data_IF_529624061960
#
_entry.id   IF_529624061960
#
_cell.length_a   1.000
_cell.length_b   1.000
_cell.length_c   1.000
_cell.angle_alpha   90.00
_cell.angle_beta   90.00
_cell.angle_gamma   90.00
#
_symmetry.space_group_name_H-M   'P 1'
#
loop_
_entity.id
_entity.type
_entity.pdbx_description
1 polymer ?
2 non-polymer ?
3 non-polymer ?
4 non-polymer ?
5 water ?
#
# COMPACT_ATOMS: atom_id res chain seq x y z
N UNK A 14 17.94 -11.98 -12.01
CA UNK A 14 16.57 -11.55 -11.73
C UNK A 14 16.48 -10.91 -10.35
N UNK A 15 15.27 -10.54 -9.97
CA UNK A 15 15.05 -9.91 -8.68
C UNK A 15 15.27 -10.92 -7.55
N UNK A 16 15.87 -10.44 -6.46
CA UNK A 16 16.08 -11.23 -5.25
C UNK A 16 15.14 -10.68 -4.18
N UNK A 17 14.13 -11.44 -3.74
CA UNK A 17 13.21 -10.93 -2.72
C UNK A 17 13.93 -10.60 -1.42
N UNK A 18 13.71 -9.41 -0.87
CA UNK A 18 14.22 -9.08 0.47
C UNK A 18 13.68 -10.05 1.51
N UNK A 19 14.29 -10.09 2.70
CA UNK A 19 13.73 -10.91 3.79
C UNK A 19 12.37 -10.43 4.23
N UNK A 20 11.59 -11.36 4.78
CA UNK A 20 10.25 -11.05 5.26
C UNK A 20 10.28 -10.16 6.51
N UNK A 21 9.39 -9.18 6.55
CA UNK A 21 9.16 -8.37 7.74
C UNK A 21 8.39 -9.20 8.78
N UNK A 22 8.29 -8.73 10.02
CA UNK A 22 7.57 -9.49 11.04
C UNK A 22 6.08 -9.55 10.79
N UNK A 23 5.49 -10.68 11.13
CA UNK A 23 4.05 -10.86 11.12
C UNK A 23 3.61 -11.20 12.53
N UNK A 24 2.61 -10.48 13.04
CA UNK A 24 2.07 -10.72 14.37
C UNK A 24 0.66 -11.25 14.25
N UNK A 25 0.32 -12.18 15.14
CA UNK A 25 -1.00 -12.80 15.20
C UNK A 25 -1.52 -12.60 16.62
N UNK A 26 -1.98 -11.41 16.96
CA UNK A 26 -2.39 -11.14 18.35
C UNK A 26 -3.58 -11.98 18.77
N UNK A 27 -3.55 -12.41 20.03
CA UNK A 27 -4.71 -13.01 20.65
C UNK A 27 -5.81 -11.96 20.82
N UNK A 28 -7.00 -12.41 21.21
CA UNK A 28 -8.09 -11.46 21.43
C UNK A 28 -7.74 -10.46 22.53
N UNK A 29 -7.02 -10.91 23.56
CA UNK A 29 -6.62 -10.00 24.64
C UNK A 29 -5.66 -8.93 24.13
N UNK A 30 -4.64 -9.35 23.38
CA UNK A 30 -3.71 -8.39 22.80
C UNK A 30 -4.39 -7.48 21.77
N UNK A 31 -5.37 -8.01 21.04
CA UNK A 31 -6.07 -7.25 20.02
C UNK A 31 -7.04 -6.21 20.59
N UNK A 32 -7.11 -6.07 21.92
CA UNK A 32 -8.09 -5.17 22.51
C UNK A 32 -7.76 -3.70 22.26
N UNK A 33 -6.49 -3.33 22.32
CA UNK A 33 -6.08 -1.93 22.18
C UNK A 33 -4.98 -1.80 21.14
N UNK A 34 -5.24 -1.17 19.99
CA UNK A 34 -4.20 -1.08 18.94
C UNK A 34 -2.95 -0.33 19.37
N UNK A 35 -3.10 0.84 20.00
CA UNK A 35 -1.92 1.61 20.38
C UNK A 35 -1.08 0.88 21.42
N UNK A 36 -1.73 0.16 22.34
CA UNK A 36 -0.96 -0.64 23.30
C UNK A 36 -0.22 -1.77 22.59
N UNK A 37 -0.88 -2.43 21.64
CA UNK A 37 -0.22 -3.52 20.92
C UNK A 37 0.96 -3.01 20.11
N UNK A 38 0.77 -1.92 19.38
CA UNK A 38 1.84 -1.36 18.55
C UNK A 38 3.02 -0.92 19.42
N UNK A 39 2.73 -0.37 20.60
CA UNK A 39 3.80 0.00 21.51
C UNK A 39 4.58 -1.21 22.01
N UNK A 40 3.90 -2.34 22.19
CA UNK A 40 4.56 -3.53 22.71
C UNK A 40 5.42 -4.21 21.65
N UNK A 41 4.97 -4.20 20.39
CA UNK A 41 5.76 -4.79 19.30
C UNK A 41 6.88 -3.88 18.82
N UNK A 42 6.87 -2.61 19.23
CA UNK A 42 7.84 -1.62 18.74
C UNK A 42 9.30 -2.06 18.77
N UNK A 43 9.81 -2.72 19.82
CA UNK A 43 11.24 -3.06 19.82
C UNK A 43 11.68 -3.88 18.63
N UNK A 44 10.82 -4.76 18.12
CA UNK A 44 11.12 -5.49 16.89
C UNK A 44 10.71 -4.72 15.65
N UNK A 45 9.46 -4.27 15.59
CA UNK A 45 8.92 -3.69 14.37
C UNK A 45 9.64 -2.41 13.96
N UNK A 46 10.12 -1.61 14.91
CA UNK A 46 10.83 -0.42 14.48
C UNK A 46 12.17 -0.75 13.83
N UNK A 47 12.69 -1.96 14.06
CA UNK A 47 13.94 -2.38 13.44
C UNK A 47 13.75 -2.91 12.03
N UNK A 48 12.51 -3.14 11.61
CA UNK A 48 12.22 -3.54 10.24
C UNK A 48 11.44 -2.49 9.48
N UNK A 49 10.96 -1.44 10.15
CA UNK A 49 10.27 -0.35 9.48
C UNK A 49 8.80 -0.64 9.27
N UNK A 50 8.49 -1.79 8.70
CA UNK A 50 7.11 -2.20 8.48
C UNK A 50 6.87 -3.52 9.22
N UNK A 51 5.60 -3.77 9.52
CA UNK A 51 5.19 -5.06 10.05
C UNK A 51 3.77 -5.34 9.60
N UNK A 52 3.40 -6.62 9.67
CA UNK A 52 2.08 -7.05 9.28
C UNK A 52 1.37 -7.60 10.51
N UNK A 53 0.07 -7.30 10.64
CA UNK A 53 -0.72 -7.73 11.77
C UNK A 53 -1.96 -8.47 11.26
N UNK A 54 -2.11 -9.73 11.66
CA UNK A 54 -3.27 -10.53 11.28
C UNK A 54 -4.27 -10.51 12.43
N UNK A 55 -5.47 -9.97 12.24
CA UNK A 55 -6.46 -9.97 13.32
C UNK A 55 -6.89 -11.39 13.63
N UNK A 56 -7.54 -11.60 14.78
CA UNK A 56 -8.09 -12.94 15.06
C UNK A 56 -9.05 -13.36 13.97
N UNK A 57 -9.18 -14.69 13.80
CA UNK A 57 -9.85 -15.24 12.63
C UNK A 57 -11.29 -14.75 12.51
N UNK A 58 -11.98 -14.60 13.63
CA UNK A 58 -13.38 -14.19 13.59
C UNK A 58 -13.58 -12.69 13.44
N UNK A 59 -12.52 -11.89 13.43
CA UNK A 59 -12.66 -10.45 13.26
C UNK A 59 -12.80 -10.15 11.77
N UNK A 60 -14.03 -9.95 11.32
CA UNK A 60 -14.34 -9.79 9.90
C UNK A 60 -15.30 -8.63 9.72
N UNK A 61 -14.79 -7.42 9.58
CA UNK A 61 -15.67 -6.26 9.37
C UNK A 61 -16.32 -6.33 8.00
N UNK A 62 -17.57 -5.89 7.89
CA UNK A 62 -18.20 -5.82 6.57
C UNK A 62 -17.61 -4.68 5.76
N UNK A 63 -17.78 -4.77 4.44
CA UNK A 63 -17.37 -3.70 3.54
C UNK A 63 -18.51 -2.70 3.43
N UNK A 64 -18.22 -1.42 3.72
CA UNK A 64 -19.28 -0.45 3.96
C UNK A 64 -19.27 0.74 3.00
N UNK A 65 -18.54 0.66 1.89
CA UNK A 65 -18.58 1.73 0.90
C UNK A 65 -19.89 1.67 0.12
N UNK A 66 -20.29 2.83 -0.42
CA UNK A 66 -21.47 2.93 -1.26
C UNK A 66 -21.10 2.38 -2.64
N UNK A 67 -21.36 1.09 -2.83
CA UNK A 67 -20.87 0.40 -4.03
C UNK A 67 -21.60 0.86 -5.28
N UNK A 68 -22.91 1.15 -5.17
CA UNK A 68 -23.69 1.48 -6.35
C UNK A 68 -23.21 2.78 -7.00
N UNK A 69 -22.72 3.73 -6.21
CA UNK A 69 -22.33 5.04 -6.70
C UNK A 69 -20.82 5.24 -6.76
N UNK A 70 -20.03 4.24 -6.41
CA UNK A 70 -18.57 4.37 -6.38
C UNK A 70 -18.04 4.51 -7.80
N UNK A 71 -17.62 5.71 -8.16
CA UNK A 71 -17.11 6.00 -9.50
C UNK A 71 -15.85 6.84 -9.37
N UNK A 72 -14.86 6.57 -10.21
CA UNK A 72 -13.59 7.25 -10.09
C UNK A 72 -12.85 7.17 -11.41
N UNK A 73 -11.96 8.12 -11.62
CA UNK A 73 -11.03 8.10 -12.75
C UNK A 73 -9.64 7.86 -12.20
N UNK A 74 -9.09 6.66 -12.36
CA UNK A 74 -7.78 6.36 -11.79
C UNK A 74 -6.68 7.09 -12.53
N UNK A 75 -5.53 7.16 -11.89
CA UNK A 75 -4.37 7.79 -12.49
C UNK A 75 -3.58 6.78 -13.30
N UNK A 76 -3.00 7.24 -14.39
CA UNK A 76 -2.27 6.38 -15.30
C UNK A 76 -0.83 6.28 -14.82
N UNK A 77 -0.29 5.06 -14.78
CA UNK A 77 1.08 4.82 -14.30
C UNK A 77 1.88 4.14 -15.41
N UNK A 78 2.90 4.82 -15.92
CA UNK A 78 3.82 4.24 -16.88
C UNK A 78 4.99 3.67 -16.10
N UNK A 79 5.12 2.34 -16.10
CA UNK A 79 6.05 1.69 -15.17
C UNK A 79 7.49 2.16 -15.37
N UNK A 80 7.90 2.35 -16.63
CA UNK A 80 9.29 2.64 -16.94
C UNK A 80 9.53 4.13 -17.21
N UNK A 81 8.71 5.02 -16.63
CA UNK A 81 8.77 6.43 -17.00
C UNK A 81 10.12 7.07 -16.66
N UNK A 82 10.75 6.66 -15.56
CA UNK A 82 12.05 7.25 -15.22
C UNK A 82 13.16 6.73 -16.13
N UNK A 83 13.17 5.41 -16.36
CA UNK A 83 14.17 4.84 -17.26
C UNK A 83 14.06 5.41 -18.67
N UNK A 84 12.84 5.79 -19.08
CA UNK A 84 12.64 6.36 -20.41
C UNK A 84 13.15 7.79 -20.55
N UNK A 85 13.59 8.43 -19.45
CA UNK A 85 14.15 9.77 -19.56
C UNK A 85 15.44 9.78 -20.36
N UNK A 86 16.20 8.70 -20.30
CA UNK A 86 17.48 8.62 -20.99
C UNK A 86 17.55 7.38 -21.88
N UNK A 97 -1.02 10.44 -24.18
CA UNK A 97 -1.07 9.37 -25.17
C UNK A 97 -2.25 8.43 -24.89
N UNK A 98 -2.35 7.99 -23.64
CA UNK A 98 -3.41 7.07 -23.25
C UNK A 98 -4.72 7.82 -23.03
N UNK A 99 -5.82 7.17 -23.38
CA UNK A 99 -7.14 7.76 -23.24
C UNK A 99 -7.59 7.74 -21.78
N UNK A 100 -8.59 8.57 -21.47
CA UNK A 100 -9.06 8.78 -20.10
C UNK A 100 -10.29 7.91 -19.87
N UNK A 101 -10.30 7.17 -18.74
CA UNK A 101 -11.33 6.16 -18.50
C UNK A 101 -11.89 6.32 -17.08
N UNK A 102 -13.21 6.49 -16.99
CA UNK A 102 -13.90 6.44 -15.71
C UNK A 102 -14.46 5.04 -15.47
N UNK A 103 -14.38 4.59 -14.23
CA UNK A 103 -14.81 3.25 -13.86
C UNK A 103 -15.73 3.30 -12.66
N UNK A 104 -16.54 2.25 -12.54
CA UNK A 104 -17.11 1.84 -11.26
C UNK A 104 -16.19 0.79 -10.64
N UNK A 105 -16.48 0.43 -9.38
CA UNK A 105 -15.71 -0.65 -8.75
C UNK A 105 -15.81 -1.92 -9.57
N UNK A 106 -17.00 -2.22 -10.09
CA UNK A 106 -17.17 -3.42 -10.90
C UNK A 106 -16.41 -3.33 -12.21
N UNK A 107 -16.53 -2.20 -12.91
CA UNK A 107 -15.90 -2.12 -14.23
C UNK A 107 -14.38 -2.04 -14.12
N UNK A 108 -13.87 -1.44 -13.03
CA UNK A 108 -12.43 -1.44 -12.81
C UNK A 108 -11.92 -2.86 -12.56
N UNK A 109 -12.65 -3.63 -11.77
CA UNK A 109 -12.27 -5.01 -11.51
C UNK A 109 -12.25 -5.86 -12.77
N UNK A 110 -13.25 -5.69 -13.64
CA UNK A 110 -13.25 -6.42 -14.88
C UNK A 110 -12.04 -6.06 -15.73
N UNK A 111 -11.72 -4.76 -15.81
CA UNK A 111 -10.53 -4.34 -16.54
C UNK A 111 -9.27 -4.93 -15.90
N UNK A 112 -9.20 -4.89 -14.57
CA UNK A 112 -7.98 -5.32 -13.86
C UNK A 112 -7.73 -6.81 -14.07
N UNK A 113 -8.79 -7.62 -13.91
CA UNK A 113 -8.64 -9.06 -14.08
C UNK A 113 -8.32 -9.42 -15.53
N UNK A 114 -8.99 -8.79 -16.49
CA UNK A 114 -8.68 -9.04 -17.89
C UNK A 114 -7.23 -8.67 -18.20
N UNK A 115 -6.75 -7.55 -17.65
CA UNK A 115 -5.36 -7.18 -17.88
C UNK A 115 -4.41 -8.25 -17.38
N UNK A 116 -4.61 -8.71 -16.15
CA UNK A 116 -3.66 -9.64 -15.54
C UNK A 116 -3.71 -11.01 -16.21
N UNK A 117 -4.91 -11.51 -16.48
CA UNK A 117 -5.01 -12.84 -17.06
C UNK A 117 -4.47 -12.84 -18.48
N UNK A 118 -4.67 -11.75 -19.23
CA UNK A 118 -4.06 -11.66 -20.56
C UNK A 118 -2.55 -11.56 -20.47
N UNK A 119 -2.04 -10.75 -19.54
CA UNK A 119 -0.60 -10.53 -19.45
C UNK A 119 0.14 -11.83 -19.14
N UNK A 120 -0.38 -12.63 -18.21
CA UNK A 120 0.27 -13.85 -17.80
C UNK A 120 -0.28 -15.11 -18.47
N UNK A 121 -1.35 -14.98 -19.25
CA UNK A 121 -1.92 -16.11 -19.97
C UNK A 121 -2.35 -17.22 -19.01
N UNK A 122 -2.96 -16.83 -17.89
CA UNK A 122 -3.45 -17.81 -16.93
C UNK A 122 -4.46 -17.12 -16.02
N UNK A 123 -5.28 -17.89 -15.28
CA UNK A 123 -6.25 -17.26 -14.37
C UNK A 123 -5.53 -16.43 -13.30
N UNK A 124 -6.18 -15.33 -12.87
CA UNK A 124 -5.48 -14.34 -12.06
C UNK A 124 -4.96 -14.93 -10.76
N UNK A 125 -5.71 -15.83 -10.13
CA UNK A 125 -5.27 -16.35 -8.84
C UNK A 125 -4.22 -17.44 -8.97
N UNK A 126 -3.89 -17.86 -10.19
CA UNK A 126 -2.86 -18.86 -10.42
C UNK A 126 -1.48 -18.25 -10.64
N UNK A 127 -1.38 -16.93 -10.75
CA UNK A 127 -0.09 -16.30 -11.00
C UNK A 127 0.67 -16.21 -9.69
N UNK A 128 1.85 -16.83 -9.58
CA UNK A 128 2.62 -16.76 -8.33
C UNK A 128 2.95 -15.33 -7.95
N UNK A 129 2.85 -15.03 -6.65
CA UNK A 129 3.22 -13.69 -6.18
C UNK A 129 4.67 -13.37 -6.50
N UNK A 130 5.55 -14.39 -6.46
CA UNK A 130 6.94 -14.17 -6.83
C UNK A 130 7.11 -13.80 -8.29
N UNK A 131 6.24 -14.29 -9.18
CA UNK A 131 6.35 -13.95 -10.60
C UNK A 131 5.90 -12.52 -10.87
N UNK A 132 4.78 -12.09 -10.28
CA UNK A 132 4.36 -10.70 -10.44
C UNK A 132 5.46 -9.76 -9.94
N UNK A 133 6.07 -10.10 -8.81
CA UNK A 133 7.12 -9.25 -8.23
C UNK A 133 8.32 -9.16 -9.16
N UNK A 134 8.78 -10.31 -9.68
CA UNK A 134 9.91 -10.32 -10.60
C UNK A 134 9.60 -9.54 -11.87
N UNK A 135 8.40 -9.74 -12.42
CA UNK A 135 8.03 -9.03 -13.64
C UNK A 135 7.90 -7.53 -13.42
N UNK A 136 7.29 -7.14 -12.29
CA UNK A 136 7.14 -5.71 -11.98
C UNK A 136 8.48 -5.00 -12.04
N UNK A 137 9.49 -5.54 -11.35
CA UNK A 137 10.79 -4.87 -11.29
C UNK A 137 11.52 -4.94 -12.63
N UNK A 138 11.30 -5.98 -13.43
CA UNK A 138 11.83 -5.98 -14.78
C UNK A 138 11.23 -4.87 -15.61
N UNK A 139 9.91 -4.68 -15.50
CA UNK A 139 9.23 -3.70 -16.34
C UNK A 139 9.60 -2.27 -15.98
N UNK A 140 9.86 -2.02 -14.69
CA UNK A 140 10.22 -0.68 -14.24
C UNK A 140 11.51 -0.20 -14.91
N UNK A 141 12.45 -1.11 -15.17
CA UNK A 141 13.73 -0.77 -15.74
C UNK A 141 13.84 -1.12 -17.22
N UNK A 142 12.77 -1.61 -17.84
CA UNK A 142 12.82 -2.04 -19.24
C UNK A 142 12.54 -0.86 -20.16
N UNK A 143 13.40 -0.71 -21.18
CA UNK A 143 13.13 0.24 -22.26
C UNK A 143 12.50 -0.44 -23.48
N UNK A 144 12.53 -1.78 -23.53
CA UNK A 144 11.98 -2.49 -24.68
C UNK A 144 10.46 -2.59 -24.62
N UNK A 145 9.90 -2.71 -23.43
CA UNK A 145 8.48 -2.94 -23.22
C UNK A 145 7.93 -1.83 -22.35
N UNK A 146 6.89 -1.15 -22.83
CA UNK A 146 6.26 -0.04 -22.11
C UNK A 146 4.90 -0.51 -21.62
N UNK A 147 4.83 -0.91 -20.35
CA UNK A 147 3.59 -1.35 -19.73
C UNK A 147 2.97 -0.16 -19.00
N UNK A 148 1.68 0.05 -19.20
CA UNK A 148 0.94 1.15 -18.59
C UNK A 148 -0.25 0.55 -17.84
N UNK A 149 -0.46 0.96 -16.60
CA UNK A 149 -1.56 0.49 -15.77
C UNK A 149 -2.26 1.70 -15.17
N UNK A 150 -3.29 1.44 -14.37
CA UNK A 150 -4.13 2.48 -13.77
C UNK A 150 -4.32 2.19 -12.30
N UNK A 151 -4.36 3.25 -11.48
CA UNK A 151 -4.42 3.08 -10.03
C UNK A 151 -5.46 4.05 -9.46
N UNK A 152 -6.48 3.50 -8.81
CA UNK A 152 -7.43 4.33 -8.10
C UNK A 152 -6.92 4.75 -6.74
N UNK A 153 -5.89 5.60 -6.72
CA UNK A 153 -5.18 5.95 -5.49
C UNK A 153 -5.68 7.26 -4.91
N UNK A 154 -5.53 7.40 -3.59
CA UNK A 154 -5.82 8.64 -2.88
C UNK A 154 -7.27 9.08 -3.08
N UNK A 155 -8.19 8.13 -3.04
CA UNK A 155 -9.61 8.46 -3.10
C UNK A 155 -10.07 8.81 -1.70
N UNK A 156 -10.64 9.99 -1.54
CA UNK A 156 -11.06 10.42 -0.21
C UNK A 156 -12.20 9.54 0.28
N UNK A 157 -12.10 9.09 1.54
CA UNK A 157 -13.21 8.36 2.14
C UNK A 157 -14.47 9.22 2.32
N UNK A 158 -14.36 10.53 2.12
CA UNK A 158 -15.55 11.38 2.16
C UNK A 158 -16.41 11.22 0.91
N UNK A 159 -15.84 10.76 -0.19
CA UNK A 159 -16.58 10.63 -1.44
C UNK A 159 -17.73 9.65 -1.31
N UNK A 160 -17.40 8.38 -1.03
CA UNK A 160 -18.39 7.32 -0.99
C UNK A 160 -18.40 6.58 0.34
N UNK A 161 -17.77 7.14 1.37
CA UNK A 161 -17.70 6.49 2.66
C UNK A 161 -16.42 5.69 2.84
N UNK A 162 -16.12 5.41 4.10
CA UNK A 162 -15.03 4.50 4.44
C UNK A 162 -15.45 3.06 4.12
N UNK A 163 -14.45 2.19 3.99
CA UNK A 163 -14.74 0.78 3.85
C UNK A 163 -15.18 0.10 5.14
N UNK A 164 -14.89 0.74 6.28
CA UNK A 164 -15.36 0.31 7.59
C UNK A 164 -16.71 0.94 7.88
N UNK A 165 -17.58 0.25 8.62
CA UNK A 165 -18.82 0.90 9.08
C UNK A 165 -18.48 2.01 10.06
N UNK A 166 -19.25 3.10 9.97
CA UNK A 166 -19.06 4.28 10.80
C UNK A 166 -20.42 4.70 11.33
N UNK A 167 -20.47 5.08 12.61
CA UNK A 167 -21.69 5.66 13.15
C UNK A 167 -21.89 7.07 12.61
N UNK A 168 -21.99 7.19 11.29
CA UNK A 168 -22.24 8.47 10.63
C UNK A 168 -23.73 8.77 10.51
N UNK A 169 -24.59 7.77 10.72
CA UNK A 169 -26.00 7.91 10.43
C UNK A 169 -26.36 7.92 8.97
N UNK A 170 -25.36 7.95 8.07
CA UNK A 170 -25.63 8.03 6.64
C UNK A 170 -25.93 6.66 6.05
N UNK A 171 -25.18 5.63 6.45
CA UNK A 171 -25.41 4.27 5.99
C UNK A 171 -25.86 3.42 7.16
N UNK A 172 -26.74 2.46 6.87
CA UNK A 172 -27.31 1.62 7.92
C UNK A 172 -26.23 0.76 8.56
N UNK A 173 -26.20 0.78 9.89
CA UNK A 173 -25.33 -0.09 10.67
C UNK A 173 -26.20 -1.20 11.25
N UNK A 174 -25.94 -2.43 10.82
CA UNK A 174 -26.63 -3.58 11.39
C UNK A 174 -26.07 -3.87 12.77
N UNK A 175 -26.86 -4.53 13.63
CA UNK A 175 -26.34 -4.86 14.98
C UNK A 175 -25.05 -5.66 14.96
N UNK A 176 -24.91 -6.61 14.03
CA UNK A 176 -23.71 -7.41 13.94
C UNK A 176 -22.49 -6.59 13.51
N UNK A 177 -22.70 -5.39 12.97
CA UNK A 177 -21.61 -4.54 12.52
C UNK A 177 -21.24 -3.44 13.51
N UNK A 178 -22.04 -3.24 14.56
CA UNK A 178 -21.76 -2.14 15.48
C UNK A 178 -20.40 -2.29 16.14
N UNK A 179 -20.00 -3.52 16.46
CA UNK A 179 -18.69 -3.72 17.07
C UNK A 179 -17.57 -3.24 16.18
N UNK A 180 -17.75 -3.34 14.85
CA UNK A 180 -16.71 -2.86 13.94
C UNK A 180 -16.75 -1.35 13.79
N UNK A 181 -17.94 -0.74 13.89
CA UNK A 181 -18.03 0.71 13.91
C UNK A 181 -17.32 1.31 15.12
N UNK A 182 -17.27 0.56 16.22
CA UNK A 182 -16.73 1.04 17.48
C UNK A 182 -15.32 0.54 17.75
N UNK A 183 -14.77 -0.33 16.89
CA UNK A 183 -13.48 -0.95 17.15
C UNK A 183 -12.35 0.05 17.01
N UNK A 184 -11.35 -0.07 17.89
CA UNK A 184 -10.17 0.75 17.76
C UNK A 184 -9.31 0.42 16.56
N UNK A 185 -9.54 -0.73 15.92
CA UNK A 185 -8.85 -1.07 14.68
C UNK A 185 -9.58 -0.57 13.44
N UNK A 186 -10.79 -0.04 13.60
CA UNK A 186 -11.44 0.73 12.54
C UNK A 186 -10.60 1.97 12.30
N UNK A 187 -10.09 2.14 11.07
CA UNK A 187 -9.15 3.24 10.82
C UNK A 187 -9.77 4.62 11.08
N UNK A 188 -11.10 4.72 11.09
CA UNK A 188 -11.74 5.99 11.41
C UNK A 188 -11.65 6.33 12.89
N UNK A 189 -11.26 5.36 13.73
CA UNK A 189 -11.17 5.55 15.18
C UNK A 189 -9.73 5.58 15.66
N UNK A 190 -8.76 5.64 14.75
CA UNK A 190 -7.40 5.84 15.21
C UNK A 190 -7.18 7.32 15.55
N UNK A 191 -6.35 7.61 16.54
CA UNK A 191 -6.07 9.01 16.89
C UNK A 191 -5.21 9.67 15.82
N UNK A 192 -5.61 10.87 15.41
CA UNK A 192 -4.91 11.58 14.34
C UNK A 192 -4.42 12.96 14.74
N UNK A 193 -4.75 13.45 15.93
CA UNK A 193 -4.40 14.81 16.33
C UNK A 193 -3.04 14.82 17.02
N UNK A 194 -2.09 15.54 16.43
CA UNK A 194 -0.75 15.65 17.00
C UNK A 194 -0.76 16.55 18.24
N UNK A 209 -7.98 14.75 9.96
CA UNK A 209 -7.70 13.94 8.78
C UNK A 209 -8.53 12.66 8.79
N UNK A 210 -8.80 12.14 7.59
CA UNK A 210 -9.66 10.97 7.40
C UNK A 210 -8.92 9.94 6.56
N UNK A 211 -9.36 8.68 6.59
CA UNK A 211 -8.69 7.66 5.78
C UNK A 211 -8.83 7.91 4.29
N UNK A 212 -7.86 7.38 3.55
CA UNK A 212 -7.87 7.40 2.09
C UNK A 212 -7.98 5.98 1.56
N UNK A 213 -8.54 5.86 0.36
CA UNK A 213 -8.86 4.59 -0.28
C UNK A 213 -8.01 4.37 -1.53
N UNK A 214 -7.73 3.10 -1.80
CA UNK A 214 -6.82 2.71 -2.89
C UNK A 214 -7.41 1.50 -3.59
N UNK A 215 -7.81 1.66 -4.85
CA UNK A 215 -8.35 0.57 -5.66
C UNK A 215 -7.25 0.13 -6.61
N UNK A 216 -6.70 -1.05 -6.40
CA UNK A 216 -5.53 -1.47 -7.12
C UNK A 216 -5.82 -2.46 -8.25
N UNK A 217 -4.86 -2.55 -9.16
CA UNK A 217 -4.79 -3.62 -10.16
C UNK A 217 -3.34 -4.10 -10.21
N UNK A 218 -3.11 -5.20 -10.92
CA UNK A 218 -1.78 -5.75 -11.09
C UNK A 218 -0.81 -4.68 -11.61
N UNK A 219 0.32 -4.54 -10.93
CA UNK A 219 1.43 -3.65 -11.22
C UNK A 219 1.20 -2.19 -10.81
N UNK A 220 0.00 -1.79 -10.40
CA UNK A 220 -0.16 -0.44 -9.85
C UNK A 220 0.70 -0.33 -8.59
N UNK A 221 1.24 0.87 -8.34
CA UNK A 221 2.34 0.93 -7.39
C UNK A 221 2.39 2.26 -6.66
N UNK A 222 3.20 2.28 -5.60
CA UNK A 222 3.53 3.50 -4.87
C UNK A 222 5.04 3.51 -4.62
N UNK A 223 5.67 4.66 -4.86
CA UNK A 223 7.12 4.73 -4.74
C UNK A 223 7.56 5.05 -3.31
N UNK A 224 8.88 5.05 -3.11
CA UNK A 224 9.45 5.21 -1.78
C UNK A 224 9.05 6.53 -1.15
N UNK A 225 8.52 6.49 0.07
CA UNK A 225 8.16 7.73 0.76
C UNK A 225 8.09 7.46 2.25
N UNK A 226 8.11 8.56 3.01
CA UNK A 226 7.76 8.56 4.43
C UNK A 226 6.52 9.46 4.58
N UNK A 227 5.90 9.41 5.75
CA UNK A 227 4.68 10.18 5.95
C UNK A 227 5.00 11.61 6.36
N UNK A 228 4.05 12.51 6.09
CA UNK A 228 4.11 13.87 6.61
C UNK A 228 4.33 13.82 8.11
N UNK A 229 5.24 14.67 8.59
CA UNK A 229 5.56 14.79 10.01
C UNK A 229 6.17 13.51 10.59
N UNK A 230 6.70 12.65 9.72
CA UNK A 230 7.23 11.35 10.14
C UNK A 230 6.19 10.52 10.89
N UNK A 231 4.93 10.65 10.53
CA UNK A 231 3.86 9.94 11.22
C UNK A 231 3.96 8.43 10.98
N UNK A 232 3.37 7.68 11.92
CA UNK A 232 2.99 6.31 11.63
C UNK A 232 1.92 6.28 10.55
N UNK A 233 1.82 5.15 9.85
CA UNK A 233 0.69 4.89 8.99
C UNK A 233 0.18 3.48 9.25
N UNK A 234 -1.10 3.28 9.02
CA UNK A 234 -1.70 1.96 9.13
C UNK A 234 -2.58 1.75 7.92
N UNK A 235 -2.53 0.55 7.36
CA UNK A 235 -3.18 0.22 6.10
C UNK A 235 -3.92 -1.10 6.27
N UNK A 236 -5.19 -1.13 5.86
CA UNK A 236 -6.01 -2.33 5.92
C UNK A 236 -6.44 -2.72 4.51
N UNK A 237 -6.22 -3.98 4.15
CA UNK A 237 -6.65 -4.51 2.85
C UNK A 237 -8.04 -5.11 3.05
N UNK A 238 -9.06 -4.40 2.57
CA UNK A 238 -10.44 -4.87 2.78
C UNK A 238 -10.71 -6.17 2.03
N UNK A 239 -10.27 -6.26 0.78
CA UNK A 239 -10.52 -7.44 -0.04
C UNK A 239 -9.61 -7.43 -1.26
N UNK A 240 -9.51 -8.57 -1.92
CA UNK A 240 -8.81 -8.69 -3.19
C UNK A 240 -7.47 -9.39 -3.05
N UNK A 241 -6.69 -9.30 -4.14
CA UNK A 241 -5.37 -9.91 -4.21
C UNK A 241 -4.36 -9.10 -3.39
N UNK A 242 -3.21 -9.69 -3.06
CA UNK A 242 -2.33 -9.06 -2.07
C UNK A 242 -1.73 -7.73 -2.55
N UNK A 243 -1.29 -6.95 -1.57
CA UNK A 243 -0.50 -5.76 -1.77
C UNK A 243 0.91 -6.08 -1.29
N UNK A 244 1.91 -5.94 -2.18
CA UNK A 244 3.28 -6.28 -1.82
C UNK A 244 4.01 -5.02 -1.37
N UNK A 245 4.67 -5.10 -0.21
CA UNK A 245 5.31 -3.97 0.42
C UNK A 245 6.81 -4.20 0.56
N UNK A 246 7.56 -3.10 0.53
CA UNK A 246 8.96 -3.07 0.97
C UNK A 246 9.11 -1.94 1.98
N UNK A 247 9.89 -2.19 3.02
CA UNK A 247 10.09 -1.19 4.07
C UNK A 247 11.54 -1.14 4.50
N UNK A 248 11.94 0.04 4.98
CA UNK A 248 13.30 0.31 5.46
C UNK A 248 13.16 0.87 6.87
N UNK A 249 13.86 0.33 7.86
CA UNK A 249 13.77 0.89 9.22
C UNK A 249 14.26 2.33 9.28
N UNK A 250 13.68 3.10 10.21
CA UNK A 250 14.01 4.51 10.34
C UNK A 250 15.51 4.74 10.58
N UNK A 251 16.20 3.79 11.24
CA UNK A 251 17.62 3.98 11.49
C UNK A 251 18.46 4.01 10.21
N UNK A 252 17.89 3.57 9.08
CA UNK A 252 18.55 3.57 7.79
C UNK A 252 17.98 4.63 6.85
N UNK A 253 17.17 5.55 7.36
CA UNK A 253 16.56 6.55 6.49
C UNK A 253 17.60 7.38 5.73
N UNK A 254 18.67 7.78 6.42
CA UNK A 254 19.73 8.55 5.76
C UNK A 254 20.51 7.71 4.76
N UNK A 255 20.68 6.41 5.05
CA UNK A 255 21.32 5.52 4.08
C UNK A 255 20.53 5.46 2.77
N UNK A 256 19.20 5.34 2.87
CA UNK A 256 18.38 5.31 1.68
C UNK A 256 18.47 6.63 0.93
N UNK A 257 18.36 7.74 1.65
CA UNK A 257 18.45 9.04 0.99
C UNK A 257 19.79 9.22 0.31
N UNK A 258 20.85 8.61 0.84
CA UNK A 258 22.17 8.70 0.21
C UNK A 258 22.22 7.92 -1.11
N UNK A 259 21.64 6.72 -1.13
CA UNK A 259 21.59 5.96 -2.38
C UNK A 259 20.76 6.70 -3.42
N UNK A 260 19.63 7.28 -3.00
CA UNK A 260 18.86 8.14 -3.90
C UNK A 260 19.72 9.25 -4.46
N UNK A 261 20.49 9.92 -3.59
CA UNK A 261 21.37 11.00 -4.04
C UNK A 261 22.34 10.52 -5.11
N UNK A 262 22.91 9.33 -4.92
CA UNK A 262 23.89 8.82 -5.87
C UNK A 262 23.25 8.41 -7.18
N UNK A 263 22.07 7.76 -7.13
CA UNK A 263 21.58 7.02 -8.28
C UNK A 263 20.29 7.53 -8.91
N UNK A 264 19.47 8.30 -8.19
CA UNK A 264 18.25 8.82 -8.78
C UNK A 264 18.60 9.84 -9.87
N UNK A 265 17.69 10.08 -10.82
CA UNK A 265 18.01 11.02 -11.92
C UNK A 265 18.39 12.39 -11.40
N UNK A 266 19.50 12.91 -11.93
CA UNK A 266 20.03 14.18 -11.46
C UNK A 266 19.06 15.33 -11.73
N UNK A 267 18.26 15.23 -12.79
CA UNK A 267 17.30 16.27 -13.11
C UNK A 267 16.34 16.52 -11.96
N UNK A 268 16.09 15.51 -11.12
CA UNK A 268 15.22 15.65 -9.96
C UNK A 268 15.99 15.75 -8.66
N UNK A 269 17.32 15.73 -8.71
CA UNK A 269 18.13 15.67 -7.49
C UNK A 269 17.90 16.89 -6.61
N UNK A 270 17.85 18.08 -7.21
CA UNK A 270 17.67 19.31 -6.45
C UNK A 270 16.24 19.50 -5.94
N UNK A 271 15.36 18.53 -6.16
CA UNK A 271 13.98 18.78 -5.77
C UNK A 271 13.79 18.55 -4.26
N UNK A 272 12.93 19.33 -3.62
CA UNK A 272 12.58 19.04 -2.22
C UNK A 272 11.96 17.65 -2.10
N UNK A 273 12.09 17.08 -0.89
CA UNK A 273 11.67 15.69 -0.67
C UNK A 273 10.20 15.47 -0.98
N UNK A 274 9.35 16.45 -0.65
CA UNK A 274 7.92 16.31 -0.88
C UNK A 274 7.59 16.12 -2.35
N UNK A 275 8.41 16.67 -3.25
CA UNK A 275 8.25 16.50 -4.68
C UNK A 275 9.05 15.32 -5.21
N UNK A 276 10.28 15.13 -4.73
CA UNK A 276 11.08 13.99 -5.14
C UNK A 276 10.35 12.68 -4.88
N UNK A 277 9.61 12.62 -3.76
CA UNK A 277 8.85 11.43 -3.38
C UNK A 277 7.71 11.09 -4.33
N UNK A 278 7.37 11.97 -5.25
CA UNK A 278 6.40 11.60 -6.27
C UNK A 278 7.00 10.69 -7.34
N UNK A 279 8.34 10.66 -7.45
CA UNK A 279 9.04 9.88 -8.48
C UNK A 279 10.26 9.15 -7.92
N UNK A 280 10.22 8.77 -6.64
CA UNK A 280 11.35 8.04 -6.04
C UNK A 280 11.16 6.53 -6.22
N UNK A 281 11.25 6.09 -7.46
CA UNK A 281 11.15 4.66 -7.77
C UNK A 281 12.56 4.07 -7.72
N UNK A 282 12.72 2.96 -6.98
CA UNK A 282 14.04 2.35 -6.87
C UNK A 282 13.90 0.87 -6.51
N UNK A 283 14.56 0.02 -7.30
CA UNK A 283 14.51 -1.42 -7.08
C UNK A 283 15.11 -1.73 -5.71
N UNK A 284 14.42 -2.52 -4.88
CA UNK A 284 14.96 -2.83 -3.54
C UNK A 284 16.34 -3.46 -3.55
N UNK A 285 16.69 -4.23 -4.59
CA UNK A 285 18.00 -4.86 -4.64
C UNK A 285 19.12 -3.83 -4.77
N UNK A 286 18.83 -2.67 -5.38
CA UNK A 286 19.82 -1.59 -5.45
C UNK A 286 20.13 -1.06 -4.06
N UNK A 287 19.10 -0.83 -3.25
CA UNK A 287 19.32 -0.40 -1.87
C UNK A 287 20.06 -1.47 -1.09
N UNK A 288 19.69 -2.74 -1.28
CA UNK A 288 20.33 -3.83 -0.54
C UNK A 288 21.80 -3.96 -0.93
N UNK A 289 22.12 -3.81 -2.22
CA UNK A 289 23.51 -3.87 -2.65
C UNK A 289 24.36 -2.79 -1.99
N UNK A 290 23.75 -1.67 -1.60
CA UNK A 290 24.42 -0.58 -0.92
C UNK A 290 24.36 -0.68 0.59
N UNK A 291 23.90 -1.82 1.13
CA UNK A 291 23.91 -2.02 2.57
C UNK A 291 22.71 -1.46 3.31
N UNK A 292 21.66 -1.04 2.61
CA UNK A 292 20.43 -0.56 3.22
C UNK A 292 19.58 -1.77 3.59
N UNK A 293 19.17 -1.94 4.85
CA UNK A 293 18.25 -3.04 5.19
C UNK A 293 16.87 -2.80 4.58
N UNK A 294 16.35 -3.81 3.88
CA UNK A 294 15.03 -3.79 3.28
C UNK A 294 14.29 -5.06 3.67
N UNK A 295 13.03 -4.91 4.05
CA UNK A 295 12.15 -6.04 4.35
C UNK A 295 10.91 -6.00 3.45
N UNK A 296 10.32 -7.16 3.21
CA UNK A 296 9.17 -7.27 2.32
C UNK A 296 8.01 -7.95 3.02
N UNK A 297 6.81 -7.78 2.46
CA UNK A 297 5.67 -8.61 2.86
C UNK A 297 4.60 -8.61 1.78
N UNK A 298 3.82 -9.68 1.73
CA UNK A 298 2.57 -9.72 0.97
C UNK A 298 1.43 -9.54 1.95
N UNK A 299 0.77 -8.37 1.89
CA UNK A 299 -0.39 -8.08 2.70
C UNK A 299 -1.62 -8.68 2.03
N UNK A 300 -2.23 -9.68 2.67
CA UNK A 300 -3.40 -10.34 2.10
C UNK A 300 -4.69 -9.73 2.66
N UNK A 301 -5.80 -10.08 2.02
CA UNK A 301 -7.11 -9.55 2.43
C UNK A 301 -7.35 -9.80 3.91
N UNK A 302 -7.79 -8.76 4.59
CA UNK A 302 -8.05 -8.83 6.02
C UNK A 302 -6.86 -8.57 6.91
N UNK A 303 -5.72 -8.16 6.35
CA UNK A 303 -4.53 -7.94 7.14
C UNK A 303 -4.13 -6.46 7.16
N UNK A 304 -3.56 -6.03 8.28
CA UNK A 304 -3.03 -4.69 8.46
C UNK A 304 -1.53 -4.66 8.20
N UNK A 305 -1.06 -3.54 7.64
CA UNK A 305 0.35 -3.19 7.65
C UNK A 305 0.50 -1.91 8.46
N UNK A 306 1.48 -1.87 9.35
CA UNK A 306 1.83 -0.66 10.10
C UNK A 306 3.22 -0.24 9.65
N UNK A 307 3.37 1.04 9.33
CA UNK A 307 4.67 1.63 9.05
C UNK A 307 5.05 2.56 10.19
N UNK A 308 6.27 2.42 10.68
CA UNK A 308 6.75 3.18 11.83
C UNK A 308 7.29 4.55 11.41
N UNK A 309 7.46 5.46 12.37
CA UNK A 309 7.87 6.83 12.02
C UNK A 309 9.16 6.86 11.22
N UNK A 310 9.12 7.57 10.10
CA UNK A 310 10.29 7.73 9.23
C UNK A 310 10.78 6.40 8.65
N UNK A 311 9.90 5.41 8.51
CA UNK A 311 10.23 4.15 7.84
C UNK A 311 9.85 4.30 6.36
N UNK A 312 10.85 4.39 5.48
CA UNK A 312 10.54 4.50 4.06
C UNK A 312 9.85 3.23 3.59
N UNK A 313 8.84 3.39 2.73
CA UNK A 313 8.16 2.23 2.20
C UNK A 313 7.71 2.46 0.76
N UNK A 314 7.47 1.34 0.08
CA UNK A 314 7.03 1.35 -1.31
C UNK A 314 6.39 -0.01 -1.58
N UNK A 315 5.74 -0.12 -2.73
CA UNK A 315 5.09 -1.39 -3.00
C UNK A 315 4.29 -1.38 -4.29
N UNK A 316 3.60 -2.49 -4.53
CA UNK A 316 2.75 -2.60 -5.70
C UNK A 316 1.67 -3.63 -5.42
N UNK A 317 0.62 -3.60 -6.22
CA UNK A 317 -0.50 -4.50 -6.05
C UNK A 317 -0.39 -5.72 -6.96
N UNK A 318 -0.72 -6.89 -6.42
CA UNK A 318 -0.68 -8.13 -7.19
C UNK A 318 -1.86 -8.27 -8.14
N UNK A 319 -2.93 -7.54 -7.90
CA UNK A 319 -4.15 -7.67 -8.67
C UNK A 319 -5.21 -6.76 -8.10
N UNK A 320 -6.44 -6.97 -8.55
CA UNK A 320 -7.58 -6.15 -8.14
C UNK A 320 -7.77 -6.25 -6.62
N UNK A 321 -7.73 -5.10 -5.96
CA UNK A 321 -7.88 -5.09 -4.50
C UNK A 321 -8.37 -3.72 -4.03
N UNK A 322 -8.58 -3.60 -2.72
CA UNK A 322 -9.16 -2.40 -2.13
C UNK A 322 -8.56 -2.22 -0.76
N UNK A 323 -7.82 -1.12 -0.58
CA UNK A 323 -7.15 -0.82 0.67
C UNK A 323 -7.60 0.52 1.25
N UNK A 324 -7.39 0.67 2.55
CA UNK A 324 -7.70 1.90 3.25
C UNK A 324 -6.55 2.21 4.20
N UNK A 325 -6.14 3.48 4.25
CA UNK A 325 -4.98 3.86 5.05
C UNK A 325 -5.19 5.21 5.72
N UNK A 326 -4.55 5.40 6.87
CA UNK A 326 -4.59 6.69 7.56
C UNK A 326 -3.29 6.86 8.32
N UNK A 327 -2.85 8.12 8.48
CA UNK A 327 -1.76 8.44 9.38
C UNK A 327 -2.30 8.55 10.80
N UNK A 328 -1.53 8.06 11.77
CA UNK A 328 -1.97 8.16 13.15
C UNK A 328 -0.78 8.55 14.01
N UNK A 329 -1.11 9.04 15.20
CA UNK A 329 -0.09 9.53 16.13
C UNK A 329 -0.28 8.85 17.48
N UNK A 330 0.83 8.68 18.19
CA UNK A 330 0.82 8.04 19.49
C UNK A 330 1.02 9.07 20.59
#
# INVERSE_FOLDING_TARGET
HNMAGVGPGGYAAEFVPPPECPVFEPSWEEFTDPLSFIGRIRPLAEKTGICKIRPPKDWQPPFACEVKSFRFTPRVQRLNELEAMTRVRPREAFGFEQAVREYTLQSFGEMADNFKSDYFNMPVHMVPTELVEKEFWRLVSSIEEDVIVEYGADISSKDFGSGFPVKDGRRKILPEEEEYALSGWNLNNMPVLEQSVLAHINVDISGMKVPWLYVGMCFSSFCWHIEDHWSYSINYLHWGEPKTWYGVPSHAAEQLEEVMRELAPELFESQPDLLHQLVTIMNPNVLMEHGVPVYRTNQCAGEFVVTFPRAYHSGFNQGYNFAEAVNFCT
#
